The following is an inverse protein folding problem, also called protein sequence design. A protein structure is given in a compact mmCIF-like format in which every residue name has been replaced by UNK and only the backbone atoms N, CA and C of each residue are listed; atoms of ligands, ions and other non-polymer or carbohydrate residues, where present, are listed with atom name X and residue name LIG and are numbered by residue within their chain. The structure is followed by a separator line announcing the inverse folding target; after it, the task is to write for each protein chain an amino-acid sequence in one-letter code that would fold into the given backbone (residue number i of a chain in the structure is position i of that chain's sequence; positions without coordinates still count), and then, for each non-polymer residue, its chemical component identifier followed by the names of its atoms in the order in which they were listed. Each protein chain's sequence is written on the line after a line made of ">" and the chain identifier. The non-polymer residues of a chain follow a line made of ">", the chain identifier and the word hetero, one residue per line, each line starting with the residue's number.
data_IF_629842304640
#
_entry.id   IF_629842304640
#
_cell.length_a   1.000
_cell.length_b   1.000
_cell.length_c   1.000
_cell.angle_alpha   90.00
_cell.angle_beta   90.00
_cell.angle_gamma   90.00
#
_symmetry.space_group_name_H-M   'P 1'
#
loop_
_entity.id
_entity.type
_entity.pdbx_description
1 polymer ?
#
# COMPACT_ATOMS: atom_id res chain seq x y z
N UNK A 1 -1.92 -19.34 -0.25
CA UNK A 1 -2.01 -18.00 0.75
C UNK A 1 -3.50 -17.68 1.30
N UNK A 2 -4.46 -17.52 0.49
CA UNK A 2 -6.05 -16.65 0.73
C UNK A 2 -6.58 -17.56 2.41
N UNK A 3 -6.08 -18.65 2.81
CA UNK A 3 -6.33 -19.17 4.38
C UNK A 3 -5.46 -19.06 5.50
N UNK A 4 -4.63 -18.26 5.21
CA UNK A 4 -3.73 -17.48 5.93
C UNK A 4 -4.54 -16.13 6.48
N UNK A 5 -4.37 -15.26 8.13
CA UNK A 5 -4.91 -14.42 8.96
C UNK A 5 -3.89 -13.48 8.39
N UNK A 6 -2.35 -14.04 8.44
CA UNK A 6 -1.57 -12.67 8.20
C UNK A 6 -0.37 -13.55 7.22
N UNK A 7 0.13 -12.45 6.71
CA UNK A 7 1.14 -12.86 5.69
C UNK A 7 2.57 -12.75 5.57
N UNK A 8 3.68 -13.41 5.70
CA UNK A 8 4.77 -12.89 5.29
C UNK A 8 5.59 -12.68 4.60
N UNK A 9 6.82 -12.27 4.57
CA UNK A 9 7.74 -11.82 3.22
C UNK A 9 7.99 -13.44 2.27
N UNK A 10 7.93 -14.65 3.16
CA UNK A 10 8.26 -15.40 2.61
C UNK A 10 7.00 -16.61 1.54
N UNK A 11 5.53 -16.20 2.05
CA UNK A 11 4.91 -16.25 1.26
C UNK A 11 4.06 -15.70 0.04
N UNK A 12 5.35 -14.58 -0.24
CA UNK A 12 5.34 -14.12 -1.88
C UNK A 12 6.47 -14.66 -2.07
N UNK A 13 7.03 -15.68 -1.59
CA UNK A 13 8.39 -16.15 -2.89
C UNK A 13 7.86 -16.51 -4.25
N UNK A 14 8.28 -16.56 -4.99
CA UNK A 14 7.88 -16.66 -6.87
C UNK A 14 6.60 -16.90 -7.21
N UNK A 15 6.04 -15.64 -6.09
CA UNK A 15 4.75 -15.06 -6.64
C UNK A 15 4.80 -14.24 -7.95
N UNK A 16 3.39 -13.91 -8.99
CA UNK A 16 3.42 -12.94 -9.79
C UNK A 16 2.99 -11.14 -8.85
N UNK A 17 4.30 -11.09 -9.13
CA UNK A 17 4.10 -9.58 -7.98
C UNK A 17 3.59 -8.14 -8.90
N UNK A 18 2.71 -7.53 -8.84
CA UNK A 18 2.47 -6.40 -9.27
C UNK A 18 3.23 -5.01 -8.40
N UNK A 19 3.65 -4.48 -8.98
CA UNK A 19 4.14 -3.14 -7.94
C UNK A 19 4.03 -1.98 -8.39
N UNK A 20 4.86 -0.97 -7.44
CA UNK A 20 4.97 0.56 -8.37
C UNK A 20 6.14 0.44 -9.11
N UNK A 21 6.47 1.17 -9.83
CA UNK A 21 7.40 1.44 -11.24
C UNK A 21 9.14 1.24 -11.05
N UNK A 22 9.51 1.08 -11.63
CA UNK A 22 11.19 1.05 -11.12
C UNK A 22 11.57 2.55 -11.17
N UNK A 23 12.49 2.62 -9.64
CA UNK A 23 12.62 4.00 -9.34
C UNK A 23 11.78 4.91 -8.61
N UNK A 24 10.58 4.21 -8.26
CA UNK A 24 9.68 4.90 -7.01
C UNK A 24 10.69 4.46 -5.97
N UNK A 25 10.28 5.38 -4.93
CA UNK A 25 10.70 5.21 -3.72
C UNK A 25 9.98 4.04 -2.90
N UNK A 26 8.65 3.56 -2.98
CA UNK A 26 8.39 2.35 -2.40
C UNK A 26 8.43 1.28 -2.79
N UNK A 27 8.94 1.48 -4.03
CA UNK A 27 9.53 0.03 -5.38
C UNK A 27 11.17 -0.39 -4.70
N UNK A 28 11.70 0.90 -4.40
CA UNK A 28 13.35 0.48 -4.13
C UNK A 28 13.07 0.08 -2.72
N UNK A 29 11.87 0.53 -1.71
CA UNK A 29 12.23 0.23 0.06
C UNK A 29 11.66 -1.36 -0.08
N UNK A 30 10.70 -2.05 -0.74
CA UNK A 30 10.26 -3.03 -1.01
C UNK A 30 11.15 -3.70 -1.75
N UNK A 31 12.14 -3.54 -2.57
CA UNK A 31 13.27 -4.42 -3.17
C UNK A 31 14.16 -4.77 -2.73
N UNK A 32 14.42 -3.48 -1.51
CA UNK A 32 15.53 -3.92 -0.33
C UNK A 32 14.63 -4.82 1.17
N UNK A 33 13.56 -4.40 1.24
CA UNK A 33 12.95 -5.68 2.18
C UNK A 33 12.98 -7.06 1.66
N UNK A 34 13.34 -7.63 0.40
CA UNK A 34 13.41 -8.41 -0.53
C UNK A 34 14.58 -9.43 -0.35
N UNK A 35 15.07 -8.13 -0.61
CA UNK A 35 16.55 -8.35 -0.80
C UNK A 35 17.41 -9.05 0.54
N UNK A 36 16.67 -8.10 1.72
CA UNK A 36 17.63 -8.53 3.11
C UNK A 36 16.95 -9.92 3.36
N UNK A 37 15.83 -10.02 3.10
CA UNK A 37 15.29 -11.24 3.48
C UNK A 37 15.46 -12.63 2.61
N UNK A 38 15.92 -12.08 1.49
CA UNK A 38 16.31 -13.27 0.60
C UNK A 38 14.86 -14.07 0.06
N UNK A 39 13.98 -13.17 -0.55
CA UNK A 39 13.10 -13.39 -1.06
C UNK A 39 13.10 -13.03 -2.16
N UNK A 40 12.41 -13.71 -3.43
CA UNK A 40 12.65 -13.40 -4.43
C UNK A 40 10.92 -13.20 -5.29
N UNK A 41 10.71 -12.32 -6.11
CA UNK A 41 9.22 -12.35 -6.95
C UNK A 41 9.35 -12.29 -8.14
N UNK A 42 8.14 -12.54 -8.99
CA UNK A 42 8.55 -12.24 -10.44
C UNK A 42 7.50 -10.70 -10.74
N UNK A 43 8.42 -10.15 -10.81
CA UNK A 43 7.75 -8.48 -11.40
C UNK A 43 7.19 -8.46 -12.59
N UNK A 44 5.54 -8.60 -12.76
CA UNK A 44 4.83 -8.61 -13.64
C UNK A 44 3.81 -8.08 -14.38
N UNK A 45 4.08 -6.71 -13.58
CA UNK A 45 3.16 -5.43 -14.26
C UNK A 45 3.83 -4.61 -12.95
N UNK A 46 3.83 -3.20 -13.58
CA UNK A 46 4.06 -2.09 -12.61
C UNK A 46 2.67 -0.30 -13.06
N UNK A 47 2.79 -0.51 -12.03
CA UNK A 47 1.56 0.69 -12.12
C UNK A 47 1.60 1.64 -10.88
N UNK A 48 1.26 2.69 -10.79
CA UNK A 48 1.53 3.79 -9.60
C UNK A 48 -0.09 3.71 -8.96
N UNK A 49 -0.68 3.37 -9.94
CA UNK A 49 -2.45 3.81 -9.38
C UNK A 49 -3.12 2.54 -8.74
N UNK A 50 -3.65 2.65 -7.56
CA UNK A 50 -3.95 1.49 -6.89
C UNK A 50 -5.57 0.81 -7.59
N UNK A 51 -6.41 1.98 -8.01
CA UNK A 51 -7.48 1.32 -8.52
C UNK A 51 -7.31 0.09 -9.83
N UNK A 52 -6.02 0.22 -10.33
CA UNK A 52 -5.82 -0.35 -11.87
C UNK A 52 -4.88 -1.75 -11.04
N UNK A 53 -3.90 -1.65 -10.21
CA UNK A 53 -3.41 -2.41 -9.54
C UNK A 53 -4.92 -3.58 -8.48
N UNK A 54 -5.77 -2.96 -8.10
CA UNK A 54 -6.77 -3.94 -7.54
C UNK A 54 -7.67 -4.29 -8.52
N UNK A 55 -7.34 -3.83 -9.96
CA UNK A 55 -8.38 -4.64 -11.22
C UNK A 55 -7.39 -5.71 -11.52
N UNK A 56 -6.12 -5.19 -12.03
CA UNK A 56 -4.98 -6.91 -12.25
C UNK A 56 -5.22 -7.51 -10.98
N UNK A 57 -5.36 -7.24 -9.98
CA UNK A 57 -5.63 -8.28 -8.85
C UNK A 57 -7.03 -9.21 -9.20
N UNK A 58 -8.11 -8.77 -9.25
CA UNK A 58 -9.01 -9.43 -9.20
C UNK A 58 -8.87 -10.33 -10.59
N UNK A 59 -8.52 -9.55 -11.64
CA UNK A 59 -8.42 -10.48 -12.98
C UNK A 59 -7.00 -11.26 -13.08
N UNK A 60 -6.40 -11.73 -11.63
CA UNK A 60 -6.06 -12.84 -11.98
C UNK A 60 -4.51 -12.57 -12.50
N UNK A 61 -4.26 -11.42 -12.19
CA UNK A 61 -2.39 -11.04 -13.08
C UNK A 61 -1.46 -11.09 -12.22
N UNK A 62 -1.87 -11.15 -10.83
CA UNK A 62 -0.50 -11.66 -9.98
C UNK A 62 -1.64 -11.07 -8.29
N UNK A 63 -0.72 -11.18 -7.84
CA UNK A 63 -0.36 -10.41 -6.16
C UNK A 63 0.00 -8.76 -6.05
N UNK A 64 -0.70 -8.07 -5.02
CA UNK A 64 -0.06 -6.92 -4.72
C UNK A 64 -0.10 -6.36 -3.48
N UNK A 65 1.00 -5.35 -3.40
CA UNK A 65 1.10 -4.77 -1.85
C UNK A 65 0.31 -3.94 -1.88
N UNK A 66 -0.72 -3.07 -1.07
CA UNK A 66 -1.75 -1.92 -1.58
C UNK A 66 -1.74 -1.28 0.35
N UNK A 67 -1.71 0.01 0.83
CA UNK A 67 -2.07 0.71 2.25
C UNK A 67 -3.01 0.20 2.22
N UNK A 68 -3.47 0.24 3.68
CA UNK A 68 -4.98 0.08 4.54
C UNK A 68 -6.18 0.90 3.77
N UNK A 69 -6.07 1.99 3.38
CA UNK A 69 -7.15 2.67 2.90
C UNK A 69 -7.91 1.89 1.27
N UNK A 70 -6.98 1.94 0.58
CA UNK A 70 -7.09 0.71 -0.56
C UNK A 70 -7.32 -0.49 -0.49
N UNK A 71 -6.81 -1.49 0.50
CA UNK A 71 -7.46 -2.67 0.74
C UNK A 71 -8.70 -2.60 1.19
N UNK A 72 -9.23 -1.30 1.65
CA UNK A 72 -10.93 -1.40 2.33
C UNK A 72 -11.74 -1.12 1.32
N UNK A 73 -10.95 -0.27 0.14
CA UNK A 73 -11.67 -0.05 -1.09
C UNK A 73 -12.54 -1.40 -1.96
N UNK A 74 -11.35 -2.24 -1.80
CA UNK A 74 -10.94 -3.27 -3.02
C UNK A 74 -11.51 -4.68 -2.43
N UNK A 75 -11.97 -4.48 -1.70
CA UNK A 75 -12.32 -5.79 -0.56
C UNK A 75 -13.52 -6.16 -1.26
N UNK A 76 -14.48 -5.07 -2.27
CA UNK A 76 -15.61 -5.38 -2.98
C UNK A 76 -16.10 -5.97 -4.42
N UNK A 77 -14.56 -5.93 -5.00
CA UNK A 77 -14.24 -6.30 -6.43
C UNK A 77 -13.68 -8.28 -6.32
N UNK A 78 -13.59 -8.88 -4.88
CA UNK A 78 -13.60 -10.25 -5.19
C UNK A 78 -12.32 -10.57 -4.94
N UNK A 79 -11.54 -9.77 -4.50
CA UNK A 79 -10.25 -9.61 -4.29
C UNK A 79 -10.42 -10.31 -2.78
N UNK A 80 -8.96 -11.17 -2.49
CA UNK A 80 -8.65 -11.44 -1.02
C UNK A 80 -7.73 -10.58 -0.39
N UNK A 81 -8.20 -9.87 0.43
CA UNK A 81 -7.08 -9.11 1.37
C UNK A 81 -6.73 -9.26 2.54
N UNK A 82 -5.11 -9.54 2.79
CA UNK A 82 -4.81 -10.31 3.43
C UNK A 82 -3.67 -9.04 4.50
N UNK A 83 -3.84 -9.04 5.87
CA UNK A 83 -2.69 -8.23 6.84
C UNK A 83 -1.47 -9.31 6.07
N UNK A 84 -0.12 -7.56 5.79
CA UNK A 84 0.89 -8.05 5.74
C UNK A 84 1.84 -7.14 6.62
N UNK A 85 2.45 -7.37 7.40
CA UNK A 85 3.68 -6.22 8.26
C UNK A 85 4.61 -6.02 8.16
N UNK A 86 5.38 -6.41 7.00
CA UNK A 86 6.54 -6.71 6.27
C UNK A 86 6.87 -5.79 5.52
N UNK A 87 6.00 -4.92 5.19
CA UNK A 87 6.35 -3.78 4.05
C UNK A 87 6.25 -2.87 3.81
N UNK A 88 6.62 -1.79 2.54
CA UNK A 88 7.12 -0.36 3.06
C UNK A 88 6.35 0.17 3.73
N UNK A 89 6.59 1.39 4.75
CA UNK A 89 5.59 2.22 5.47
C UNK A 89 4.91 3.19 4.91
N UNK A 90 3.87 3.48 5.04
CA UNK A 90 2.91 4.92 4.46
C UNK A 90 2.75 5.82 5.35
N UNK A 91 3.63 6.83 5.35
CA UNK A 91 3.47 7.76 6.18
C UNK A 91 2.76 9.57 5.46
N UNK A 92 1.51 9.54 6.15
CA UNK A 92 0.21 11.12 6.18
C UNK A 92 0.87 11.73 6.58
N UNK A 93 1.48 13.17 5.77
CA UNK A 93 2.03 14.29 6.36
C UNK A 93 1.06 15.78 5.77
N UNK A 94 0.90 16.38 6.77
CA UNK A 94 0.57 17.64 6.76
C UNK A 94 1.60 18.78 6.70
N UNK A 95 1.64 18.82 5.60
CA UNK A 95 2.59 20.08 5.33
C UNK A 95 2.01 21.97 4.72
N UNK A 96 2.09 22.76 5.79
CA UNK A 96 2.03 23.98 6.27
C UNK A 96 2.94 25.11 5.76
N UNK A 97 2.18 26.43 5.29
CA UNK A 97 3.19 27.59 4.78
C UNK A 97 3.77 27.82 6.23
N UNK A 98 5.44 28.35 6.18
CA UNK A 98 6.50 28.71 7.25
C UNK A 98 5.89 29.96 7.65
N UNK A 99 6.05 30.31 8.87
CA UNK A 99 5.41 31.35 9.24
C UNK A 99 4.31 32.51 8.78
N UNK A 100 3.16 31.34 8.47
CA UNK A 100 1.85 31.69 8.70
C UNK A 100 0.68 31.02 9.59
N UNK A 101 -0.32 31.97 10.58
CA UNK A 101 -0.92 30.97 11.64
C UNK A 101 -1.99 30.67 11.14
N UNK A 102 -1.97 29.23 11.36
CA UNK A 102 -2.94 28.28 11.19
C UNK A 102 -4.43 28.91 10.96
N UNK A 103 -5.62 29.39 9.96
CA UNK A 103 -6.52 30.19 10.15
C UNK A 103 -7.67 28.61 11.05
N UNK A 104 -8.51 29.39 11.59
CA UNK A 104 -9.55 28.47 12.22
C UNK A 104 -10.25 27.35 11.55
N UNK A 105 -10.65 27.54 10.14
CA UNK A 105 -11.03 27.08 9.11
C UNK A 105 -9.90 25.65 8.53
N UNK A 106 -8.83 26.02 8.70
CA UNK A 106 -7.73 24.84 8.16
C UNK A 106 -7.66 23.99 9.81
N UNK A 107 -7.30 24.79 10.85
CA UNK A 107 -7.51 23.61 11.94
C UNK A 107 -8.80 22.68 12.42
N UNK A 108 -10.23 23.49 11.60
CA UNK A 108 -11.38 22.94 11.88
C UNK A 108 -11.07 21.29 10.86
N UNK A 109 -10.81 21.50 9.70
CA UNK A 109 -10.50 20.41 8.66
C UNK A 109 -9.72 19.64 9.06
N UNK A 110 -8.36 20.20 10.03
CA UNK A 110 -7.56 19.41 10.13
C UNK A 110 -7.77 18.11 11.18
N UNK A 111 -8.89 18.81 12.40
CA UNK A 111 -9.66 18.17 13.65
C UNK A 111 -10.37 17.15 12.56
N UNK A 112 -10.78 17.38 11.58
CA UNK A 112 -11.76 16.41 11.05
C UNK A 112 -11.50 15.24 10.12
N UNK A 113 -10.16 15.74 9.22
CA UNK A 113 -9.33 14.82 8.59
C UNK A 113 -8.33 13.86 9.91
N UNK A 114 -7.98 14.44 10.65
CA UNK A 114 -7.46 13.37 11.59
C UNK A 114 -8.30 12.15 12.44
N UNK A 115 -9.71 13.19 12.60
CA UNK A 115 -10.71 12.18 13.12
C UNK A 115 -11.28 10.83 12.18
N UNK A 116 -11.09 11.00 10.60
CA UNK A 116 -11.58 10.17 9.84
C UNK A 116 -10.65 9.65 9.46
N UNK A 117 -9.00 9.63 9.18
CA UNK A 117 -7.73 8.46 9.10
C UNK A 117 -7.83 7.98 10.86
N UNK A 118 -8.07 8.30 11.45
CA UNK A 118 -7.83 7.84 13.30
C UNK A 118 -8.94 6.01 12.97
N UNK A 119 -9.84 5.94 12.20
CA UNK A 119 -11.03 5.35 12.44
C UNK A 119 -10.66 3.99 11.06
N UNK A 120 -9.60 4.21 10.61
CA UNK A 120 -9.06 3.09 9.58
C UNK A 120 -7.61 2.21 10.26
#
# INVERSE_FOLDING_TARGET
>A
MCNKENLTLSDLAGERFISFPEGEPLRYEMEQILFNEGVDVNFVVETSYSAITCSLVAKGVGIAIVNPYIAHTCGESGIVVKPFDSGPKHEAVLIYPKGKPRGRFVESFVAVLKQMVSDF
#
